data_IF_742627299081
#
_entry.id   IF_742627299081
#
_cell.length_a   1.000
_cell.length_b   1.000
_cell.length_c   1.000
_cell.angle_alpha   90.00
_cell.angle_beta   90.00
_cell.angle_gamma   90.00
#
_symmetry.space_group_name_H-M   'P 1'
#
loop_
_entity.id
_entity.type
_entity.pdbx_description
1 polymer ?
#
# COMPACT_ATOMS: atom_id res chain seq x y z
N UNK A 1 -35.86 28.16 -35.76
CA UNK A 1 -35.96 28.26 -34.32
C UNK A 1 -35.87 26.81 -33.71
N UNK A 2 -35.03 26.16 -32.98
CA UNK A 2 -35.16 25.44 -31.61
C UNK A 2 -34.99 23.57 -32.47
N UNK A 3 -33.94 23.14 -31.99
CA UNK A 3 -32.84 21.72 -32.04
C UNK A 3 -33.37 20.65 -31.44
N UNK A 4 -33.11 19.47 -31.85
CA UNK A 4 -33.33 18.10 -31.73
C UNK A 4 -32.12 17.61 -31.11
N UNK A 5 -32.26 17.54 -29.63
CA UNK A 5 -30.82 16.57 -28.92
C UNK A 5 -31.80 15.21 -28.06
N UNK A 6 -31.63 14.20 -28.62
CA UNK A 6 -31.76 12.90 -27.70
C UNK A 6 -30.85 11.90 -28.22
N UNK A 7 -30.10 11.20 -27.77
CA UNK A 7 -29.07 10.04 -28.09
C UNK A 7 -29.43 9.11 -27.62
N UNK A 8 -30.50 7.97 -28.46
CA UNK A 8 -30.60 6.67 -28.56
C UNK A 8 -30.35 6.11 -29.86
N UNK A 9 -29.75 5.20 -30.20
CA UNK A 9 -29.20 4.14 -31.26
C UNK A 9 -28.20 4.79 -32.17
N UNK A 10 -26.75 4.12 -32.06
CA UNK A 10 -26.18 3.58 -33.02
C UNK A 10 -25.55 2.12 -32.25
N UNK A 11 -26.43 1.40 -32.87
CA UNK A 11 -25.91 -0.01 -33.15
C UNK A 11 -23.93 0.00 -33.55
N UNK A 12 -23.37 -1.25 -32.45
CA UNK A 12 -22.67 -2.72 -32.65
C UNK A 12 -22.17 -2.29 -34.71
N UNK A 13 -20.90 -2.43 -34.65
CA UNK A 13 -20.13 -3.33 -35.17
C UNK A 13 -18.74 -3.65 -35.33
N UNK A 14 -18.28 -4.98 -35.00
CA UNK A 14 -16.89 -5.44 -35.38
C UNK A 14 -16.16 -6.22 -34.22
N UNK A 15 -16.18 -7.03 -33.90
CA UNK A 15 -15.44 -8.17 -33.17
C UNK A 15 -13.90 -7.94 -33.83
N UNK A 16 -13.00 -8.10 -32.86
CA UNK A 16 -11.97 -8.53 -32.72
C UNK A 16 -11.43 -9.65 -31.94
N UNK A 17 -11.11 -10.85 -32.12
CA UNK A 17 -10.76 -12.12 -30.69
C UNK A 17 -9.71 -11.54 -30.11
N UNK A 18 -9.68 -11.64 -28.65
CA UNK A 18 -8.81 -12.36 -27.93
C UNK A 18 -9.32 -13.59 -26.96
N UNK A 19 -9.62 -14.79 -27.35
CA UNK A 19 -9.62 -16.18 -26.45
C UNK A 19 -8.97 -15.68 -25.51
N UNK A 20 -8.89 -16.29 -24.32
CA UNK A 20 -8.11 -17.06 -23.28
C UNK A 20 -7.22 -16.42 -22.71
N UNK A 21 -7.34 -16.19 -21.47
CA UNK A 21 -6.43 -15.75 -20.11
C UNK A 21 -7.20 -15.64 -18.84
N UNK A 22 -7.81 -16.57 -18.59
CA UNK A 22 -8.70 -16.90 -17.66
C UNK A 22 -8.39 -17.38 -16.80
N UNK A 23 -7.02 -16.88 -15.93
CA UNK A 23 -6.13 -17.14 -14.95
C UNK A 23 -7.25 -17.08 -13.94
N UNK A 24 -7.49 -18.48 -13.39
CA UNK A 24 -8.20 -18.24 -12.11
C UNK A 24 -7.27 -18.68 -11.10
N UNK A 25 -5.96 -17.66 -11.07
CA UNK A 25 -5.39 -17.82 -9.97
C UNK A 25 -6.40 -17.52 -8.35
N UNK A 26 -6.68 -18.67 -7.78
CA UNK A 26 -6.64 -19.36 -6.94
C UNK A 26 -5.64 -19.32 -6.25
N UNK A 27 -5.16 -17.77 -5.85
CA UNK A 27 -4.75 -17.39 -4.73
C UNK A 27 -5.32 -17.56 -3.23
N UNK A 28 -5.02 -18.63 -2.69
CA UNK A 28 -5.52 -19.08 -1.01
C UNK A 28 -5.69 -17.76 -0.42
N UNK A 29 -6.29 -17.04 -0.49
CA UNK A 29 -7.25 -15.82 0.49
C UNK A 29 -6.69 -15.97 1.96
N UNK A 30 -5.10 -16.14 2.03
CA UNK A 30 -4.67 -16.02 3.48
C UNK A 30 -5.51 -14.75 4.28
N UNK A 31 -6.50 -14.98 5.71
CA UNK A 31 -6.92 -14.26 6.06
C UNK A 31 -6.82 -13.13 5.83
N UNK A 32 -7.07 -11.86 6.11
CA UNK A 32 -6.61 -10.62 5.69
C UNK A 32 -6.57 -10.29 6.63
N UNK A 33 -5.28 -10.43 7.53
CA UNK A 33 -4.77 -9.74 8.20
C UNK A 33 -4.73 -8.09 8.28
N UNK A 34 -5.59 -7.66 8.96
CA UNK A 34 -5.97 -5.98 9.03
C UNK A 34 -4.57 -5.61 9.28
N UNK A 35 -4.43 -4.51 8.14
CA UNK A 35 -2.73 -3.91 8.24
C UNK A 35 -1.75 -5.23 8.41
N UNK A 36 -1.71 -6.26 7.76
CA UNK A 36 -0.57 -7.31 7.81
C UNK A 36 0.11 -7.14 6.25
N UNK A 37 0.91 -7.99 6.31
CA UNK A 37 2.00 -7.88 4.78
C UNK A 37 0.93 -8.67 3.79
N UNK A 38 0.77 -8.42 2.83
CA UNK A 38 0.66 -9.56 1.69
C UNK A 38 1.64 -10.79 1.47
N UNK A 39 1.21 -11.53 0.43
CA UNK A 39 1.99 -12.80 0.24
C UNK A 39 2.95 -11.68 -0.58
N UNK A 40 4.60 -11.90 0.13
CA UNK A 40 5.59 -11.63 -0.90
C UNK A 40 6.25 -12.43 -1.50
N UNK A 41 6.22 -13.32 -0.78
CA UNK A 41 6.56 -14.62 -2.50
C UNK A 41 5.93 -14.24 -3.59
N UNK A 42 4.46 -14.28 -3.96
CA UNK A 42 3.18 -14.28 -4.90
C UNK A 42 3.50 -12.79 -5.59
N UNK A 43 4.21 -11.35 -4.65
CA UNK A 43 4.49 -10.75 -5.34
C UNK A 43 5.72 -10.66 -6.43
N UNK A 44 6.24 -10.81 -5.27
CA UNK A 44 7.83 -11.76 -6.28
C UNK A 44 8.04 -12.17 -7.79
N UNK A 45 6.61 -13.00 -7.57
CA UNK A 45 6.39 -13.27 -9.02
C UNK A 45 5.94 -12.39 -10.20
N UNK A 46 5.43 -11.64 -9.84
CA UNK A 46 4.56 -10.46 -10.65
C UNK A 46 4.91 -9.03 -10.47
N UNK A 47 5.90 -8.59 -9.78
CA UNK A 47 6.77 -7.25 -9.75
C UNK A 47 7.65 -7.79 -10.68
N UNK A 48 8.39 -6.89 -11.65
CA UNK A 48 9.73 -7.11 -12.71
C UNK A 48 10.46 -6.98 -11.45
N UNK A 49 11.95 -7.66 -11.64
CA UNK A 49 12.76 -8.22 -10.75
C UNK A 49 13.86 -7.63 -10.80
N UNK A 50 13.81 -6.61 -11.98
CA UNK A 50 15.66 -5.69 -12.00
C UNK A 50 15.15 -4.33 -12.22
N UNK A 51 13.80 -4.21 -11.97
CA UNK A 51 13.40 -2.80 -12.83
C UNK A 51 13.03 -1.79 -11.33
N UNK A 52 12.78 -0.06 -11.39
CA UNK A 52 12.64 0.02 -10.45
C UNK A 52 10.72 0.16 -10.37
N UNK A 53 10.38 0.21 -9.03
CA UNK A 53 8.30 0.14 -9.10
C UNK A 53 8.78 1.08 -8.28
N UNK A 54 7.36 2.07 -7.85
CA UNK A 54 6.46 3.25 -6.99
C UNK A 54 5.49 1.36 -5.98
N UNK A 55 5.99 2.01 -4.62
CA UNK A 55 5.41 1.52 -3.43
C UNK A 55 4.23 2.97 -3.00
N UNK A 56 2.79 2.55 -3.74
CA UNK A 56 1.78 3.67 -3.69
C UNK A 56 1.33 3.32 -1.83
N UNK A 57 1.20 3.83 -1.42
CA UNK A 57 0.36 3.54 0.29
C UNK A 57 -0.38 4.48 0.72
N UNK A 58 -1.71 4.19 1.20
CA UNK A 58 -2.80 4.85 1.71
C UNK A 58 -3.42 4.19 3.15
N UNK A 59 -3.30 5.10 4.28
CA UNK A 59 -3.50 5.31 5.25
C UNK A 59 -4.56 5.78 6.05
N UNK A 60 -5.18 5.34 7.14
CA UNK A 60 -5.53 5.77 8.07
C UNK A 60 -5.55 5.64 9.21
N UNK A 61 -5.28 6.79 10.32
CA UNK A 61 -4.65 6.18 11.86
C UNK A 61 -5.56 5.98 12.46
N UNK A 62 -5.23 5.00 13.48
CA UNK A 62 -5.90 4.96 15.13
C UNK A 62 -6.04 6.36 15.53
N UNK A 63 -6.91 7.15 16.12
CA UNK A 63 -6.72 8.28 17.12
C UNK A 63 -6.08 8.11 18.33
N UNK A 64 -5.74 6.82 19.01
CA UNK A 64 -4.83 6.48 19.52
C UNK A 64 -4.14 5.00 19.54
N UNK A 65 -2.94 5.09 19.02
CA UNK A 65 -2.06 3.76 18.71
C UNK A 65 -2.31 2.79 19.73
N UNK A 66 -2.56 1.20 19.07
CA UNK A 66 -2.90 -0.05 20.22
C UNK A 66 -1.46 -0.95 19.90
N UNK A 67 -0.62 -0.76 20.91
CA UNK A 67 0.61 -1.77 21.15
C UNK A 67 0.08 -3.15 21.33
N UNK A 68 0.45 -4.51 21.17
CA UNK A 68 0.11 -5.31 21.89
C UNK A 68 0.91 -5.40 23.19
N UNK A 69 0.45 -6.09 24.04
CA UNK A 69 0.64 -6.41 25.54
C UNK A 69 2.09 -6.35 25.77
N UNK A 70 2.49 -7.36 24.91
CA UNK A 70 4.39 -8.14 24.65
C UNK A 70 5.46 -7.45 24.26
N UNK A 71 4.56 -6.05 23.30
CA UNK A 71 5.72 -5.07 22.89
C UNK A 71 6.05 -4.53 23.66
N UNK A 72 7.64 -4.63 24.41
CA UNK A 72 8.27 -3.83 25.21
C UNK A 72 8.94 -2.56 24.14
N UNK A 73 8.57 -2.47 23.14
CA UNK A 73 8.79 -1.22 22.22
C UNK A 73 7.59 0.04 22.41
N UNK A 74 6.60 -0.34 23.46
CA UNK A 74 5.65 0.85 23.65
C UNK A 74 6.26 2.12 23.98
N UNK A 75 5.61 3.36 23.52
CA UNK A 75 5.71 4.58 24.36
C UNK A 75 5.14 4.37 25.65
N UNK A 76 5.49 5.31 26.43
CA UNK A 76 5.46 5.01 27.99
C UNK A 76 4.08 5.91 28.17
N UNK A 77 4.31 7.05 27.56
CA UNK A 77 2.69 7.52 27.47
C UNK A 77 1.79 7.14 26.77
N UNK A 78 0.71 7.32 26.19
CA UNK A 78 -0.41 6.84 24.87
C UNK A 78 0.11 7.75 23.88
N UNK A 79 0.26 7.34 22.46
CA UNK A 79 0.54 8.38 21.17
C UNK A 79 -0.88 7.97 20.40
N UNK A 80 -0.67 9.12 19.72
CA UNK A 80 -1.79 8.92 18.39
C UNK A 80 -0.74 7.60 17.48
N UNK A 81 -2.17 7.79 16.74
CA UNK A 81 -1.66 6.50 15.46
C UNK A 81 -0.72 7.07 14.45
N UNK A 82 -0.87 8.51 14.06
CA UNK A 82 0.39 9.53 13.58
C UNK A 82 1.47 9.41 13.98
N UNK A 83 1.88 9.30 15.10
CA UNK A 83 3.03 10.25 15.91
C UNK A 83 3.47 8.40 15.96
N UNK A 84 2.57 7.31 16.56
CA UNK A 84 3.21 5.70 15.90
C UNK A 84 3.56 5.76 15.07
N UNK A 85 3.24 5.80 13.64
CA UNK A 85 3.70 5.82 12.50
C UNK A 85 4.77 6.69 11.75
N UNK A 86 4.85 7.65 12.70
CA UNK A 86 6.76 8.60 12.41
C UNK A 86 7.48 7.81 12.55
N UNK A 87 7.04 6.87 14.20
CA UNK A 87 8.37 6.35 14.56
C UNK A 87 8.86 4.99 13.79
N UNK A 88 7.84 4.73 13.19
CA UNK A 88 7.65 3.19 12.45
C UNK A 88 8.89 3.76 11.33
N UNK A 89 8.23 4.99 10.51
CA UNK A 89 8.98 5.58 9.26
C UNK A 89 10.37 6.06 9.31
N UNK A 90 10.58 6.60 10.31
CA UNK A 90 12.19 6.69 11.11
C UNK A 90 12.79 5.43 11.21
N UNK A 91 12.35 4.57 12.12
CA UNK A 91 13.17 2.95 12.46
C UNK A 91 13.03 2.57 10.83
N UNK A 92 12.05 2.45 9.93
CA UNK A 92 12.24 1.68 9.26
C UNK A 92 13.17 2.09 8.22
N UNK A 93 12.88 3.46 7.83
CA UNK A 93 14.43 4.30 6.95
C UNK A 93 15.58 3.68 7.19
N UNK A 94 16.00 3.96 8.26
CA UNK A 94 17.21 3.57 9.04
C UNK A 94 17.49 2.35 8.92
N UNK A 95 16.81 1.51 9.47
CA UNK A 95 16.47 0.08 8.89
C UNK A 95 16.95 -0.74 7.81
N UNK A 96 16.44 0.21 6.61
CA UNK A 96 16.74 -0.02 4.92
C UNK A 96 17.98 0.19 5.02
N UNK A 97 18.05 1.54 5.54
CA UNK A 97 19.92 1.81 5.19
C UNK A 97 21.16 0.90 5.82
N UNK A 98 20.48 0.61 6.87
CA UNK A 98 21.62 -0.54 7.43
C UNK A 98 21.87 -1.87 6.67
N UNK A 99 20.41 -2.08 6.32
CA UNK A 99 20.77 -3.58 4.91
C UNK A 99 21.20 -3.04 3.99
N UNK A 100 21.51 -1.90 3.46
CA UNK A 100 21.75 -1.78 2.60
C UNK A 100 21.04 -1.10 1.19
N UNK A 101 19.80 -1.27 1.63
CA UNK A 101 18.84 -0.58 0.81
C UNK A 101 19.40 0.52 0.07
N UNK A 102 19.45 0.41 -1.26
CA UNK A 102 19.78 1.87 -1.70
C UNK A 102 18.59 2.46 -2.33
N UNK A 103 18.81 4.13 -1.71
CA UNK A 103 17.82 5.14 -2.98
C UNK A 103 16.19 4.74 -2.81
N UNK A 104 15.76 4.38 -1.84
CA UNK A 104 14.13 4.27 -1.31
C UNK A 104 13.83 6.06 -1.92
N UNK A 105 13.10 6.15 -2.65
CA UNK A 105 12.65 7.60 -2.84
C UNK A 105 11.72 8.42 -2.58
N UNK A 106 10.78 9.25 -1.66
CA UNK A 106 9.96 9.39 -1.32
C UNK A 106 9.10 10.42 -2.65
N UNK A 107 8.55 10.09 -3.75
CA UNK A 107 8.13 10.88 -4.96
C UNK A 107 6.82 11.64 -4.53
N UNK A 108 5.95 11.09 -3.74
CA UNK A 108 4.80 12.12 -3.29
C UNK A 108 4.39 11.76 -1.55
N UNK A 109 3.96 12.92 -0.62
CA UNK A 109 3.10 12.68 0.18
C UNK A 109 2.22 13.42 0.63
N UNK A 110 1.25 13.25 0.97
CA UNK A 110 0.42 14.31 0.83
C UNK A 110 -0.60 14.01 1.76
N UNK A 111 -1.34 14.63 2.59
CA UNK A 111 -2.80 15.08 3.51
C UNK A 111 -3.91 14.45 2.57
N UNK A 112 -4.66 13.45 2.69
CA UNK A 112 -5.91 13.39 1.84
C UNK A 112 -6.77 13.94 2.68
N UNK A 113 -7.74 14.68 1.77
CA UNK A 113 -8.70 15.88 2.26
C UNK A 113 -10.18 15.16 2.38
N UNK A 114 -10.53 14.50 1.11
CA UNK A 114 -11.57 13.95 0.59
C UNK A 114 -11.26 12.72 -0.67
N UNK A 115 -12.18 11.82 -0.74
CA UNK A 115 -12.48 11.34 -1.98
C UNK A 115 -12.99 12.26 -2.86
N UNK A 116 -12.66 12.28 -4.36
CA UNK A 116 -13.14 12.98 -5.23
C UNK A 116 -14.73 12.30 -5.99
N UNK A 117 -14.00 11.00 -5.67
CA UNK A 117 -14.41 9.58 -6.44
C UNK A 117 -14.56 8.67 -5.96
N UNK A 118 -15.45 7.89 -5.01
CA UNK A 118 -15.25 6.61 -4.55
C UNK A 118 -15.87 5.28 -4.59
N UNK A 119 -15.21 4.53 -4.63
CA UNK A 119 -15.62 3.00 -5.53
C UNK A 119 -17.37 2.88 -4.70
N UNK A 120 -17.65 2.03 -5.09
CA UNK A 120 -18.95 1.21 -4.35
C UNK A 120 -19.41 1.18 -2.33
N UNK A 121 -18.21 1.36 -2.10
CA UNK A 121 -18.05 2.07 -0.33
C UNK A 121 -17.81 3.37 -0.43
N UNK A 122 -19.47 4.07 -0.42
CA UNK A 122 -19.47 5.21 0.66
C UNK A 122 -18.64 5.09 2.21
N UNK A 123 -17.64 6.18 2.17
CA UNK A 123 -16.97 6.16 3.45
C UNK A 123 -15.81 6.23 3.37
N UNK A 124 -15.35 5.54 2.55
CA UNK A 124 -13.23 5.32 2.03
C UNK A 124 -13.06 6.74 2.74
N UNK A 125 -12.25 6.99 3.73
CA UNK A 125 -11.66 8.28 4.23
C UNK A 125 -9.67 7.81 4.46
N UNK A 126 -9.09 8.55 4.15
CA UNK A 126 -7.23 7.81 4.23
C UNK A 126 -6.92 9.53 5.02
N UNK A 127 -5.90 9.56 6.03
CA UNK A 127 -5.02 10.52 6.47
C UNK A 127 -4.06 11.03 5.20
N UNK A 128 -3.80 10.00 4.93
CA UNK A 128 -2.15 10.34 4.33
C UNK A 128 -2.58 9.34 2.90
N UNK A 129 -1.77 9.76 1.86
CA UNK A 129 -1.18 9.22 0.78
C UNK A 129 0.27 9.24 0.50
N UNK A 130 1.16 8.49 -0.02
CA UNK A 130 2.26 8.25 0.30
C UNK A 130 2.96 7.36 -1.40
N UNK A 131 3.91 8.16 -1.73
CA UNK A 131 4.03 7.29 -2.82
C UNK A 131 6.24 7.07 -3.03
N UNK A 132 6.78 5.61 -2.82
CA UNK A 132 8.12 5.34 -2.53
C UNK A 132 8.66 4.79 -3.54
N UNK A 133 9.51 5.55 -4.20
CA UNK A 133 10.17 4.35 -5.42
C UNK A 133 11.13 3.60 -4.52
N UNK A 134 11.36 2.35 -5.15
CA UNK A 134 12.35 1.22 -4.75
C UNK A 134 13.14 1.00 -6.27
N UNK A 135 14.70 0.63 -6.20
CA UNK A 135 15.20 0.25 -7.46
C UNK A 135 15.00 -1.01 -7.86
N UNK A 136 14.42 -2.34 -6.71
CA UNK A 136 13.89 -3.46 -7.08
C UNK A 136 12.79 -4.04 -6.00
N UNK A 137 12.15 -4.42 -5.48
CA UNK A 137 11.58 -5.30 -4.61
C UNK A 137 11.70 -6.48 -3.86
N UNK A 138 12.96 -6.71 -4.55
CA UNK A 138 13.97 -7.87 -3.67
C UNK A 138 14.83 -7.02 -2.61
N UNK A 139 14.94 -5.52 -2.55
CA UNK A 139 15.73 -4.57 -1.70
C UNK A 139 14.52 -4.77 -0.45
N UNK A 140 12.87 -4.07 -0.67
CA UNK A 140 11.89 -4.35 0.27
C UNK A 140 11.73 -5.50 0.83
N UNK A 141 11.36 -6.38 0.23
CA UNK A 141 11.27 -7.47 0.59
C UNK A 141 12.48 -7.97 1.96
N UNK A 142 13.99 -7.75 1.69
CA UNK A 142 14.46 -8.21 2.48
C UNK A 142 14.63 -7.17 3.77
N UNK A 143 13.59 -6.32 4.03
CA UNK A 143 13.87 -4.96 4.86
C UNK A 143 12.35 -5.85 5.71
N UNK A 144 11.55 -6.43 5.01
CA UNK A 144 10.10 -6.83 5.47
C UNK A 144 10.28 -8.28 6.33
N UNK A 145 11.69 -8.97 6.09
CA UNK A 145 12.02 -10.55 6.17
C UNK A 145 13.01 -10.40 7.10
N UNK A 146 13.66 -9.29 7.63
CA UNK A 146 14.70 -9.28 8.75
C UNK A 146 13.71 -8.88 9.94
N UNK A 147 14.23 -9.77 10.69
CA UNK A 147 14.11 -10.19 12.51
C UNK A 147 13.76 -8.73 13.27
N UNK A 148 14.62 -7.61 13.08
CA UNK A 148 15.04 -6.47 14.02
C UNK A 148 13.68 -5.73 13.18
N UNK A 149 13.18 -5.62 12.28
CA UNK A 149 12.31 -5.40 11.26
C UNK A 149 10.93 -5.97 12.02
N UNK A 150 10.99 -7.33 12.02
CA UNK A 150 9.23 -7.83 12.51
C UNK A 150 9.23 -7.17 13.95
N UNK A 151 10.56 -7.35 14.59
CA UNK A 151 10.01 -7.95 16.15
C UNK A 151 10.03 -6.08 16.94
N UNK A 152 10.83 -5.07 16.41
CA UNK A 152 10.76 -3.74 16.58
C UNK A 152 10.60 -3.01 16.17
N UNK A 153 10.36 -2.85 14.83
CA UNK A 153 9.72 -1.66 13.60
C UNK A 153 8.33 -1.91 13.05
N UNK A 154 7.85 -3.24 12.84
CA UNK A 154 6.62 -3.58 12.53
C UNK A 154 5.44 -3.28 13.70
N UNK A 155 6.03 -3.19 14.58
CA UNK A 155 4.52 -3.32 15.63
C UNK A 155 4.26 -1.57 15.76
N UNK A 156 5.21 -0.83 15.49
CA UNK A 156 4.86 0.28 15.39
C UNK A 156 3.80 0.85 14.47
N UNK A 157 3.82 0.33 12.84
CA UNK A 157 2.88 0.40 11.92
C UNK A 157 1.66 -0.26 12.27
N UNK A 158 1.67 -1.47 12.73
CA UNK A 158 0.53 -1.93 13.23
C UNK A 158 -0.20 -1.14 14.04
N UNK A 159 0.27 -0.96 15.43
CA UNK A 159 -0.27 -0.18 16.65
C UNK A 159 -1.07 1.47 15.79
N UNK A 160 -0.16 1.60 14.91
CA UNK A 160 -0.94 2.89 14.61
C UNK A 160 -1.68 3.17 13.09
N UNK A 161 -2.26 2.02 13.03
CA UNK A 161 -2.95 1.92 11.12
C UNK A 161 -4.20 1.35 11.59
N UNK A 162 -5.19 2.33 11.55
CA UNK A 162 -6.29 1.48 11.24
C UNK A 162 -6.85 0.73 10.17
N UNK A 163 -6.74 1.43 8.92
CA UNK A 163 -6.80 0.90 7.29
C UNK A 163 -5.13 1.04 6.63
N UNK A 164 -4.79 -0.12 5.88
CA UNK A 164 -3.47 0.17 4.65
C UNK A 164 -3.80 -0.05 4.16
N UNK A 165 -3.74 0.47 2.79
CA UNK A 165 -3.89 0.08 1.48
C UNK A 165 -2.17 0.22 0.93
N UNK A 166 -1.72 -1.08 0.04
CA UNK A 166 -0.60 -0.93 -0.52
C UNK A 166 -0.88 -1.58 -1.76
N UNK A 167 0.14 -0.86 -2.53
CA UNK A 167 -0.05 -1.40 -4.42
C UNK A 167 1.89 -1.07 -5.02
N UNK A 168 2.34 -1.99 -4.91
CA UNK A 168 3.26 -2.09 -6.39
C UNK A 168 3.06 -1.74 -7.49
N UNK A 169 3.42 -0.69 -7.93
CA UNK A 169 2.71 0.15 -9.53
C UNK A 169 4.36 0.17 -10.36
N UNK A 170 4.19 0.14 -11.45
CA UNK A 170 5.02 0.52 -12.60
C UNK A 170 4.25 1.51 -13.48
N UNK A 171 5.37 2.52 -13.95
CA UNK A 171 4.46 3.36 -14.76
C UNK A 171 4.09 2.62 -16.21
N UNK A 172 3.16 2.99 -17.04
CA UNK A 172 3.14 3.03 -18.65
C UNK A 172 3.57 3.57 -19.39
N UNK A 173 4.40 2.82 -20.23
CA UNK A 173 5.31 3.81 -20.78
C UNK A 173 4.41 3.80 -22.93
#
# INVERSE_FOLDING_TARGET
MCRPNSAVDFMASHNLQTSQLALTSNIGMSPRTEGGLGDLHAASQLIPKNEPYVMLNMMNFKPEAQYDNDFEGSPSNPISGAEAYTIYRQAFGKRATELGVKNPAVLFLGKAHTNLIAGPQEGESWDFIVMVRFENFASFKMVLEDEGYIKLIQPHRLAAVREFRSFAVSEIH
#
